data_IF_678942605574
#
_entry.id   IF_678942605574
#
_cell.length_a   1.000
_cell.length_b   1.000
_cell.length_c   1.000
_cell.angle_alpha   90.00
_cell.angle_beta   90.00
_cell.angle_gamma   90.00
#
_symmetry.space_group_name_H-M   'P 1'
#
loop_
_entity.id
_entity.type
_entity.pdbx_description
1 polymer ?
#
# COMPACT_ATOMS: atom_id res chain seq x y z
N UNK A 1 64.30 42.00 49.95
CA UNK A 1 63.22 43.43 50.11
C UNK A 1 61.82 43.13 49.93
N UNK A 2 61.04 44.17 50.48
CA UNK A 2 59.57 43.07 51.53
C UNK A 2 58.93 43.95 51.31
N UNK A 3 57.46 43.69 51.74
CA UNK A 3 55.79 44.44 52.12
C UNK A 3 54.85 44.53 51.05
N UNK A 4 54.07 45.01 50.95
CA UNK A 4 52.67 44.35 51.83
C UNK A 4 51.44 44.38 50.67
N UNK A 5 50.37 43.39 51.41
CA UNK A 5 49.43 43.36 51.76
C UNK A 5 48.47 44.17 51.45
N UNK A 6 46.97 43.84 51.28
CA UNK A 6 46.25 44.17 52.35
C UNK A 6 44.82 43.35 50.83
N UNK A 7 43.75 41.99 52.33
CA UNK A 7 43.24 42.06 53.30
C UNK A 7 41.58 42.04 52.42
N UNK A 8 40.26 41.84 52.84
CA UNK A 8 40.19 40.44 54.28
C UNK A 8 39.84 39.27 53.82
N UNK A 9 39.40 38.32 54.31
CA UNK A 9 37.89 37.17 55.24
C UNK A 9 36.75 38.33 54.64
N UNK A 10 36.14 37.30 54.35
CA UNK A 10 34.55 36.60 54.97
C UNK A 10 34.07 35.57 53.93
N UNK A 11 34.09 34.95 54.99
CA UNK A 11 32.65 33.89 55.58
C UNK A 11 32.00 33.60 54.10
N UNK A 12 32.13 32.17 54.05
CA UNK A 12 30.81 31.19 55.27
C UNK A 12 30.89 29.88 54.75
N UNK A 13 31.57 28.78 55.59
CA UNK A 13 30.83 27.32 56.07
C UNK A 13 29.95 27.01 55.48
N UNK A 14 29.83 25.41 55.45
CA UNK A 14 29.08 24.66 54.69
C UNK A 14 29.18 24.22 53.31
N UNK A 15 30.25 22.82 53.67
CA UNK A 15 30.31 21.29 53.29
C UNK A 15 29.24 20.83 54.05
N UNK A 16 28.31 20.30 53.17
CA UNK A 16 27.64 19.29 53.74
C UNK A 16 25.99 19.57 53.70
N UNK A 17 25.11 18.87 53.31
CA UNK A 17 23.59 18.62 53.49
C UNK A 17 23.31 19.76 52.15
N UNK A 18 22.85 19.67 51.01
CA UNK A 18 21.24 19.74 50.42
C UNK A 18 21.62 18.52 49.77
N UNK A 19 21.10 17.79 50.61
CA UNK A 19 19.92 17.17 49.81
C UNK A 19 19.14 17.69 49.24
N UNK A 20 19.55 18.52 48.49
CA UNK A 20 18.12 18.53 47.24
C UNK A 20 17.58 17.15 46.88
N UNK A 21 16.05 17.26 47.37
CA UNK A 21 15.25 16.18 46.72
C UNK A 21 15.06 16.41 45.45
N UNK A 22 15.42 15.23 45.03
CA UNK A 22 14.36 14.95 43.12
C UNK A 22 13.45 15.02 43.77
N UNK A 23 12.65 16.14 43.11
CA UNK A 23 11.03 15.69 43.32
C UNK A 23 10.96 14.71 42.43
N UNK A 24 10.22 13.51 42.62
CA UNK A 24 9.63 12.60 41.96
C UNK A 24 8.65 12.76 41.08
N UNK A 25 8.06 14.11 40.93
CA UNK A 25 7.27 14.19 40.30
C UNK A 25 7.06 15.31 39.39
N UNK A 26 8.21 15.51 38.34
CA UNK A 26 8.18 16.06 37.38
C UNK A 26 7.74 15.29 36.31
N UNK A 27 6.58 15.81 35.92
CA UNK A 27 5.85 14.43 34.66
C UNK A 27 6.86 14.60 33.30
N UNK A 28 6.58 12.99 33.20
CA UNK A 28 7.71 12.83 32.51
C UNK A 28 7.53 13.66 31.12
N UNK A 29 8.71 14.34 30.70
CA UNK A 29 8.42 15.13 29.39
C UNK A 29 7.50 14.27 28.42
N UNK A 30 7.07 14.55 27.63
CA UNK A 30 6.06 13.57 26.58
C UNK A 30 7.43 13.41 25.37
N UNK A 31 8.39 12.56 25.29
CA UNK A 31 9.42 12.01 24.18
C UNK A 31 8.24 12.02 23.15
N UNK A 32 8.25 12.82 22.07
CA UNK A 32 7.26 13.46 20.85
C UNK A 32 7.77 12.14 20.13
N UNK A 33 7.16 11.54 19.59
CA UNK A 33 7.98 10.03 18.58
C UNK A 33 8.29 11.42 17.14
N UNK A 34 9.06 11.19 16.58
CA UNK A 34 9.77 11.87 15.75
C UNK A 34 8.93 11.96 14.34
N UNK A 35 7.97 13.25 13.79
CA UNK A 35 7.17 12.57 12.60
C UNK A 35 8.15 12.97 11.46
N UNK A 36 7.73 12.23 10.15
CA UNK A 36 8.62 12.21 9.14
C UNK A 36 8.03 12.86 8.24
N UNK A 37 6.34 12.66 8.00
CA UNK A 37 5.83 13.49 7.31
C UNK A 37 5.44 12.84 5.77
N UNK A 38 4.25 12.67 5.39
CA UNK A 38 4.05 12.41 3.79
C UNK A 38 5.25 13.44 3.11
N UNK A 39 6.52 12.69 2.17
CA UNK A 39 7.46 13.62 1.38
C UNK A 39 6.17 13.76 0.32
N UNK A 40 6.92 15.17 -0.41
CA UNK A 40 6.46 15.79 -1.51
C UNK A 40 5.81 14.78 -2.18
N UNK A 41 6.60 13.68 -2.98
CA UNK A 41 7.02 12.67 -3.98
C UNK A 41 6.96 11.71 -2.85
N UNK A 42 6.09 10.30 -3.36
CA UNK A 42 6.03 9.38 -2.73
C UNK A 42 7.55 8.37 -3.83
N UNK A 43 8.42 7.91 -3.32
CA UNK A 43 9.43 7.00 -3.62
C UNK A 43 9.41 5.70 -2.93
N UNK A 44 9.22 5.11 -2.78
CA UNK A 44 8.61 4.24 -2.03
C UNK A 44 9.27 2.11 -2.49
N UNK A 45 9.60 1.44 -1.54
CA UNK A 45 9.22 -0.29 -1.76
C UNK A 45 8.60 -0.56 -0.43
N UNK A 46 8.02 -1.80 -0.86
CA UNK A 46 7.56 -3.00 0.44
C UNK A 46 8.08 -3.79 0.42
N UNK A 47 7.95 -3.91 1.68
CA UNK A 47 8.43 -4.79 2.76
C UNK A 47 7.84 -5.90 3.19
N UNK A 48 7.90 -7.18 3.56
CA UNK A 48 7.25 -8.21 4.30
C UNK A 48 7.69 -8.03 5.59
N UNK A 49 6.87 -8.06 6.76
CA UNK A 49 7.22 -7.80 7.74
C UNK A 49 8.68 -8.76 8.51
N UNK A 50 9.40 -10.16 7.57
CA UNK A 50 10.42 -10.40 7.52
C UNK A 50 11.63 -9.99 7.31
N UNK A 51 11.54 -9.33 6.37
CA UNK A 51 12.45 -8.76 5.53
C UNK A 51 12.49 -6.84 6.58
N UNK A 52 11.33 -6.31 6.84
CA UNK A 52 11.61 -5.58 7.56
C UNK A 52 12.28 -5.70 8.73
N UNK A 53 11.89 -7.43 9.43
CA UNK A 53 12.93 -7.66 10.68
C UNK A 53 14.31 -8.29 10.76
N UNK A 54 14.62 -8.11 9.19
CA UNK A 54 16.10 -8.57 8.72
C UNK A 54 17.04 -7.56 8.66
N UNK A 55 17.91 -7.09 9.79
CA UNK A 55 18.97 -5.95 9.72
C UNK A 55 19.62 -6.42 8.43
N UNK A 56 20.27 -7.33 7.86
CA UNK A 56 20.95 -7.90 6.83
C UNK A 56 19.82 -7.68 5.35
N UNK A 57 18.56 -7.99 5.57
CA UNK A 57 18.14 -7.79 4.21
C UNK A 57 17.97 -6.00 3.76
N UNK A 58 17.51 -5.09 4.97
CA UNK A 58 17.18 -3.92 5.39
C UNK A 58 18.45 -3.27 4.89
N UNK A 59 19.58 -3.60 5.20
CA UNK A 59 21.09 -3.04 5.14
C UNK A 59 20.90 -2.81 3.35
N UNK A 60 20.60 -3.48 2.53
CA UNK A 60 20.48 -3.47 0.84
C UNK A 60 19.81 -2.20 0.85
N UNK A 61 19.09 -1.08 1.34
CA UNK A 61 18.48 -0.18 0.90
C UNK A 61 18.89 1.01 1.26
N UNK A 62 19.63 0.99 2.84
CA UNK A 62 20.09 1.94 3.44
C UNK A 62 21.16 2.90 2.43
N UNK A 63 21.87 2.74 1.50
CA UNK A 63 22.24 3.64 0.58
C UNK A 63 21.59 4.56 0.06
N UNK A 64 20.17 4.45 0.03
CA UNK A 64 19.44 4.86 -0.63
C UNK A 64 17.96 5.43 0.90
N UNK A 65 18.36 4.94 1.59
CA UNK A 65 17.51 5.89 2.58
C UNK A 65 17.48 7.00 2.78
N UNK A 66 16.74 7.90 2.52
CA UNK A 66 16.66 9.56 3.02
C UNK A 66 15.11 10.23 2.05
N UNK A 67 15.08 11.34 3.02
CA UNK A 67 14.14 12.09 2.64
C UNK A 67 13.91 12.47 1.14
N UNK A 68 14.96 12.48 0.23
CA UNK A 68 15.34 12.99 -1.04
C UNK A 68 15.45 11.80 -2.01
N UNK A 69 15.83 10.29 -1.85
CA UNK A 69 15.66 9.38 -2.67
C UNK A 69 14.89 8.45 -2.31
N UNK A 70 14.60 7.53 -1.72
CA UNK A 70 13.95 6.72 -1.42
C UNK A 70 13.28 6.75 0.20
N UNK A 71 12.07 6.98 0.05
CA UNK A 71 11.38 7.88 1.02
C UNK A 71 10.23 7.38 1.74
N UNK A 72 10.07 6.55 1.35
CA UNK A 72 8.97 5.48 1.72
C UNK A 72 9.19 4.22 1.84
N UNK A 73 8.78 4.05 3.34
CA UNK A 73 8.45 2.30 3.23
C UNK A 73 7.23 1.84 4.18
N UNK A 74 7.06 0.86 2.83
CA UNK A 74 5.40 0.28 2.96
C UNK A 74 5.42 -1.05 3.99
N UNK A 75 5.73 -1.10 4.76
CA UNK A 75 5.72 -2.88 5.66
C UNK A 75 4.66 -3.63 5.94
N UNK A 76 4.28 -4.82 5.61
CA UNK A 76 3.51 -5.75 6.01
C UNK A 76 2.95 -5.33 7.29
N UNK A 77 2.38 -5.53 7.64
CA UNK A 77 1.38 -5.33 9.67
C UNK A 77 0.62 -6.96 9.44
N UNK A 78 -0.47 -6.88 8.33
CA UNK A 78 -1.38 -7.78 8.69
C UNK A 78 -1.10 -8.27 6.83
N UNK A 79 -1.28 -9.76 6.88
CA UNK A 79 -1.09 -10.44 5.44
C UNK A 79 -2.41 -11.30 5.36
N UNK A 80 -2.38 -11.50 3.53
CA UNK A 80 -3.35 -12.58 3.33
C UNK A 80 -3.87 -13.86 4.01
N UNK A 81 -3.08 -14.04 4.70
CA UNK A 81 -3.67 -15.02 5.20
C UNK A 81 -4.07 -14.84 6.64
N UNK A 82 -4.22 -13.53 7.73
CA UNK A 82 -4.64 -13.16 8.45
C UNK A 82 -4.02 -12.93 9.38
N UNK A 83 -2.53 -13.32 9.42
CA UNK A 83 -1.34 -13.18 9.77
C UNK A 83 -1.08 -11.90 10.50
N UNK A 84 -1.14 -11.27 11.66
CA UNK A 84 -0.45 -10.15 12.33
C UNK A 84 0.72 -10.07 12.78
N UNK A 85 1.37 -9.22 12.58
CA UNK A 85 2.49 -8.98 12.18
C UNK A 85 3.45 -8.19 13.46
N UNK A 86 2.17 -7.19 14.60
CA UNK A 86 2.42 -6.18 15.17
C UNK A 86 2.03 -6.73 16.66
N UNK A 87 3.17 -6.54 17.66
CA UNK A 87 2.78 -7.06 18.98
C UNK A 87 1.96 -6.04 19.77
N UNK A 88 0.98 -6.62 20.97
CA UNK A 88 0.07 -6.47 21.36
C UNK A 88 -1.30 -5.71 20.73
N UNK A 89 -1.40 -6.21 19.77
CA UNK A 89 -3.37 -6.03 19.48
C UNK A 89 -4.08 -6.76 20.49
N UNK A 90 -4.82 -5.85 20.71
CA UNK A 90 -5.79 -6.48 21.75
C UNK A 90 -7.09 -7.07 21.47
N UNK A 91 -7.13 -6.56 20.10
CA UNK A 91 -8.58 -7.32 19.09
C UNK A 91 -8.22 -8.52 18.68
N UNK A 92 -7.04 -8.57 18.36
CA UNK A 92 -6.69 -10.15 18.21
C UNK A 92 -6.52 -11.28 19.55
N UNK A 93 -6.08 -10.54 20.33
CA UNK A 93 -6.27 -11.20 21.61
C UNK A 93 -7.63 -11.92 22.16
N UNK A 94 -8.48 -10.88 22.32
CA UNK A 94 -9.92 -11.01 22.34
C UNK A 94 -10.42 -11.95 21.47
N UNK A 95 -10.01 -12.48 20.31
CA UNK A 95 -11.01 -13.35 19.32
C UNK A 95 -9.66 -14.84 19.98
N UNK A 96 -8.93 -14.97 20.28
CA UNK A 96 -7.86 -16.06 20.50
C UNK A 96 -6.76 -15.73 19.02
N UNK A 97 -6.75 -14.93 18.15
CA UNK A 97 -5.62 -15.15 17.32
C UNK A 97 -4.26 -14.67 17.64
N UNK A 98 -3.70 -15.69 17.01
CA UNK A 98 -2.07 -16.03 17.34
C UNK A 98 -1.47 -14.61 16.55
N UNK A 99 -1.12 -13.38 17.10
CA UNK A 99 0.16 -12.42 16.56
C UNK A 99 1.49 -12.99 16.16
N UNK A 100 2.13 -13.01 15.08
CA UNK A 100 3.83 -13.07 15.06
C UNK A 100 4.87 -11.89 14.84
N UNK A 101 5.80 -11.35 15.92
CA UNK A 101 6.46 -10.53 15.85
C UNK A 101 7.70 -10.56 14.85
N UNK A 102 7.82 -10.55 13.73
CA UNK A 102 8.78 -10.83 13.00
C UNK A 102 10.41 -9.64 12.88
N UNK A 103 9.09 -8.59 13.03
CA UNK A 103 10.26 -7.24 13.33
C UNK A 103 10.67 -6.73 15.20
N UNK A 104 11.88 -7.37 15.22
CA UNK A 104 12.71 -6.93 16.43
C UNK A 104 13.00 -5.38 16.96
N UNK A 105 12.28 -4.83 17.89
CA UNK A 105 11.98 -3.51 18.33
C UNK A 105 11.54 -2.74 17.38
N UNK A 106 10.34 -2.91 16.65
CA UNK A 106 9.56 -2.04 15.79
C UNK A 106 9.18 -0.81 15.83
N UNK A 107 9.39 -0.05 17.14
CA UNK A 107 9.22 1.53 17.38
C UNK A 107 10.47 1.95 17.03
N UNK A 108 11.48 1.31 17.68
CA UNK A 108 13.12 1.56 17.49
C UNK A 108 12.73 1.68 15.89
N UNK A 109 12.90 0.90 15.08
CA UNK A 109 13.10 1.03 13.46
C UNK A 109 12.12 2.00 12.78
N UNK A 110 11.18 2.28 13.75
CA UNK A 110 10.09 3.32 12.74
C UNK A 110 10.84 4.64 13.64
N UNK A 111 11.45 4.68 14.28
CA UNK A 111 11.86 5.80 15.12
C UNK A 111 12.99 6.13 13.72
N UNK A 112 14.11 5.29 13.96
CA UNK A 112 15.03 5.09 13.01
C UNK A 112 14.95 5.79 11.42
N UNK A 113 14.14 5.25 10.76
CA UNK A 113 13.60 5.49 9.51
C UNK A 113 12.56 7.05 9.38
N UNK A 114 11.97 7.48 10.93
CA UNK A 114 11.18 8.73 10.57
C UNK A 114 12.92 9.67 10.75
N UNK A 115 13.96 8.98 11.46
CA UNK A 115 14.74 10.66 11.62
C UNK A 115 15.59 11.13 10.38
N UNK A 116 15.33 9.87 9.44
CA UNK A 116 16.24 9.87 8.08
C UNK A 116 14.90 10.70 7.00
N UNK A 117 13.93 11.06 7.69
CA UNK A 117 12.81 11.43 6.93
C UNK A 117 12.13 10.60 6.13
N UNK A 118 12.11 9.11 5.94
CA UNK A 118 11.64 8.28 5.26
C UNK A 118 10.29 7.84 6.22
N UNK A 119 9.03 8.00 5.51
CA UNK A 119 7.94 7.44 5.60
C UNK A 119 7.55 5.93 5.92
N UNK A 120 6.71 5.90 7.26
CA UNK A 120 6.77 4.68 7.49
C UNK A 120 4.69 4.30 7.29
N UNK A 121 4.59 3.30 6.18
CA UNK A 121 3.42 3.04 5.61
C UNK A 121 3.26 1.65 6.66
N UNK A 122 1.93 1.34 7.22
CA UNK A 122 1.27 0.49 7.75
C UNK A 122 0.24 -1.04 6.75
N UNK A 123 0.90 -1.63 5.88
CA UNK A 123 -0.23 -2.45 5.08
C UNK A 123 -0.59 -3.40 5.44
N UNK A 124 -2.01 -3.21 5.56
CA UNK A 124 -3.13 -4.37 6.14
C UNK A 124 -3.72 -5.10 4.74
N UNK A 125 -4.22 -6.46 4.59
CA UNK A 125 -5.08 -7.25 3.92
C UNK A 125 -6.16 -7.39 4.95
N UNK A 126 -7.69 -7.16 4.28
CA UNK A 126 -8.71 -6.94 4.82
C UNK A 126 -9.61 -8.05 4.78
N UNK A 127 -10.02 -8.21 3.96
CA UNK A 127 -11.49 -9.33 3.57
C UNK A 127 -10.92 -10.88 3.49
N UNK A 128 -9.65 -10.80 2.97
CA UNK A 128 -8.64 -12.49 2.56
C UNK A 128 -8.45 -12.95 3.86
N UNK A 129 -8.58 -13.36 5.30
CA UNK A 129 -8.51 -13.52 6.10
C UNK A 129 -8.54 -14.58 7.15
N UNK A 130 -7.58 -15.80 6.74
CA UNK A 130 -7.89 -16.96 7.12
C UNK A 130 -8.46 -17.02 8.59
N UNK A 131 -7.54 -16.50 9.27
CA UNK A 131 -7.11 -16.31 11.09
C UNK A 131 -8.23 -15.75 11.53
N UNK A 132 -8.90 -14.64 11.10
CA UNK A 132 -10.21 -13.91 11.70
C UNK A 132 -11.15 -15.13 11.56
N UNK A 133 -11.16 -16.11 9.79
CA UNK A 133 -12.51 -16.96 9.96
C UNK A 133 -12.56 -17.90 10.12
N UNK A 134 -11.04 -18.50 10.77
CA UNK A 134 -10.86 -19.66 12.00
C UNK A 134 -11.27 -19.69 13.03
N UNK A 135 -10.94 -18.00 13.71
CA UNK A 135 -11.80 -18.03 14.92
C UNK A 135 -12.84 -17.73 15.04
N UNK A 136 -13.71 -17.05 14.06
CA UNK A 136 -15.22 -16.38 14.07
C UNK A 136 -15.45 -16.47 13.01
N UNK A 137 -16.21 -17.97 12.61
CA UNK A 137 -16.60 -18.36 11.29
C UNK A 137 -18.03 -17.73 11.19
N UNK A 138 -18.71 -17.01 11.93
CA UNK A 138 -19.85 -16.39 11.37
C UNK A 138 -19.51 -15.55 10.80
N UNK A 139 -18.22 -14.88 11.12
CA UNK A 139 -17.76 -13.27 9.80
C UNK A 139 -17.24 -13.91 8.80
N UNK A 140 -17.75 -15.39 8.14
CA UNK A 140 -16.99 -15.69 6.93
C UNK A 140 -17.74 -15.43 5.84
N UNK A 141 -17.59 -15.68 4.70
CA UNK A 141 -18.15 -15.63 3.17
C UNK A 141 -18.75 -17.32 2.92
N UNK A 142 -19.90 -17.66 3.04
CA UNK A 142 -20.04 -19.10 2.79
C UNK A 142 -20.80 -19.22 1.76
N UNK A 143 -21.19 -20.70 1.67
CA UNK A 143 -21.69 -21.41 0.41
C UNK A 143 -22.99 -21.85 0.53
N UNK A 144 -23.82 -21.86 -0.24
CA UNK A 144 -25.32 -21.75 0.15
C UNK A 144 -26.57 -22.79 1.32
N UNK A 145 -24.87 -24.43 1.23
CA UNK A 145 -25.57 -24.90 2.31
C UNK A 145 -24.55 -24.19 4.00
N UNK A 146 -24.41 -23.23 4.31
CA UNK A 146 -23.84 -22.38 5.02
C UNK A 146 -22.56 -23.25 5.60
N UNK A 147 -21.79 -23.39 4.77
CA UNK A 147 -20.19 -23.75 5.24
C UNK A 147 -19.68 -22.92 4.52
N UNK A 148 -18.22 -22.61 5.11
CA UNK A 148 -17.32 -21.88 4.89
C UNK A 148 -16.96 -21.72 3.02
N UNK A 149 -16.96 -20.56 2.81
CA UNK A 149 -16.43 -20.66 1.60
C UNK A 149 -14.97 -20.61 0.96
N UNK A 150 -14.25 -20.86 -0.19
CA UNK A 150 -12.92 -21.21 0.54
C UNK A 150 -12.61 -20.90 -1.34
N UNK A 151 -11.13 -20.05 -1.64
CA UNK A 151 -11.15 -20.16 -2.75
C UNK A 151 -10.36 -21.73 -3.49
N UNK A 152 -9.73 -21.10 -4.66
CA UNK A 152 -9.17 -22.40 -5.61
C UNK A 152 -7.66 -22.76 -4.78
N UNK A 153 -7.41 -21.76 -3.53
CA UNK A 153 -6.24 -22.16 -2.96
C UNK A 153 -6.38 -22.35 -1.48
N UNK A 154 -7.90 -22.90 -1.28
CA UNK A 154 -8.36 -22.92 -0.17
C UNK A 154 -7.95 -21.99 1.18
N UNK A 155 -8.08 -20.57 0.99
CA UNK A 155 -8.55 -19.64 1.39
C UNK A 155 -9.35 -19.49 1.88
N UNK A 156 -10.20 -18.90 3.01
CA UNK A 156 -11.17 -18.28 3.58
C UNK A 156 -11.02 -16.64 3.61
N UNK A 157 -12.62 -16.34 3.30
CA UNK A 157 -12.95 -14.61 3.00
C UNK A 157 -13.42 -14.44 4.39
N UNK A 158 -13.22 -13.24 4.95
CA UNK A 158 -14.68 -12.35 5.61
C UNK A 158 -15.46 -11.61 4.89
N UNK A 159 -16.96 -11.83 5.31
CA UNK A 159 -17.78 -10.79 4.92
C UNK A 159 -17.90 -9.38 4.86
N UNK A 160 -17.27 -8.71 3.75
CA UNK A 160 -17.15 -7.16 3.54
C UNK A 160 -18.39 -6.50 3.95
N UNK A 161 -19.63 -7.53 4.15
CA UNK A 161 -20.89 -6.31 4.68
C UNK A 161 -21.28 -6.61 6.66
N UNK A 162 -20.00 -7.47 6.62
CA UNK A 162 -20.12 -7.49 8.05
C UNK A 162 -19.20 -6.17 9.15
N UNK A 163 -19.83 -5.47 9.86
CA UNK A 163 -19.20 -4.24 10.44
C UNK A 163 -18.12 -4.87 11.78
N UNK A 164 -18.61 -5.98 12.13
CA UNK A 164 -17.78 -6.63 13.40
C UNK A 164 -16.17 -6.61 12.47
N UNK A 165 -16.07 -7.17 11.01
CA UNK A 165 -14.95 -7.19 10.24
C UNK A 165 -14.25 -5.89 10.46
N UNK A 166 -15.43 -4.72 10.09
CA UNK A 166 -14.46 -3.50 9.79
C UNK A 166 -13.80 -2.69 11.09
N UNK A 167 -14.82 -3.05 12.45
CA UNK A 167 -14.32 -2.76 13.43
C UNK A 167 -12.88 -4.00 13.62
N UNK A 168 -12.68 -5.01 13.61
CA UNK A 168 -11.56 -5.58 13.78
C UNK A 168 -10.30 -5.03 12.73
N UNK A 169 -10.38 -4.98 11.87
CA UNK A 169 -9.51 -4.03 10.77
C UNK A 169 -9.07 -3.04 11.16
N UNK A 170 -9.59 -2.15 11.53
CA UNK A 170 -9.53 -0.89 12.43
C UNK A 170 -8.80 -0.85 13.40
N UNK A 171 -9.00 -1.07 14.21
CA UNK A 171 -8.75 -1.71 15.67
C UNK A 171 -7.00 -1.90 15.64
N UNK A 172 -6.95 -3.07 14.73
CA UNK A 172 -5.47 -2.91 14.27
C UNK A 172 -4.90 -2.05 13.56
N UNK A 173 -5.79 -1.69 12.59
CA UNK A 173 -4.76 -0.13 11.98
C UNK A 173 -4.67 0.78 13.17
N UNK A 174 -5.53 1.22 14.22
CA UNK A 174 -5.50 2.19 15.18
C UNK A 174 -3.67 1.50 15.77
N UNK A 175 -3.89 0.79 16.34
CA UNK A 175 -2.94 -0.18 16.94
C UNK A 175 -1.78 0.47 16.19
N UNK A 176 -1.26 -0.21 14.80
CA UNK A 176 -0.32 0.37 14.20
C UNK A 176 0.10 2.12 14.36
N UNK A 177 -1.14 3.10 13.98
CA UNK A 177 -0.95 3.80 14.51
C UNK A 177 -0.21 4.41 15.47
N UNK A 178 -0.46 4.30 16.87
CA UNK A 178 0.24 4.20 18.06
C UNK A 178 1.59 3.27 18.50
N UNK A 179 2.00 2.70 17.35
CA UNK A 179 3.09 1.98 17.41
C UNK A 179 3.96 3.07 16.70
N UNK A 180 3.18 4.04 15.78
CA UNK A 180 4.17 4.97 15.14
C UNK A 180 4.37 5.13 13.62
N UNK A 181 3.49 4.31 13.24
CA UNK A 181 2.77 4.46 11.23
C UNK A 181 2.30 5.45 11.34
N UNK A 182 3.13 6.30 9.92
CA UNK A 182 2.31 7.71 9.72
C UNK A 182 1.34 7.07 8.30
N UNK A 183 1.17 6.33 8.08
CA UNK A 183 0.08 5.83 6.93
C UNK A 183 -0.70 4.51 7.04
N UNK A 184 -2.12 4.48 6.75
CA UNK A 184 -2.59 2.93 6.69
C UNK A 184 -2.87 2.88 5.13
N UNK A 185 -2.24 1.66 4.91
CA UNK A 185 -2.40 1.13 3.40
C UNK A 185 -3.36 -0.16 3.60
N UNK A 186 -4.53 0.27 3.08
CA UNK A 186 -5.58 -1.65 3.02
C UNK A 186 -5.25 -1.61 1.38
N UNK A 187 -4.92 -3.16 1.70
CA UNK A 187 -5.04 -3.89 0.74
C UNK A 187 -5.53 -5.19 0.71
N UNK A 188 -6.26 -6.05 -0.07
CA UNK A 188 -7.40 -6.98 -0.31
C UNK A 188 -8.58 -6.49 0.08
N UNK A 189 -8.78 -4.90 -0.35
CA UNK A 189 -10.19 -4.54 0.44
C UNK A 189 -10.93 -4.55 -1.02
N UNK A 190 -11.62 -6.22 -1.01
CA UNK A 190 -12.19 -6.33 -2.60
C UNK A 190 -13.06 -7.65 -1.99
N UNK A 191 -14.02 -7.96 -2.82
CA UNK A 191 -14.63 -9.08 -2.55
C UNK A 191 -13.66 -10.18 -3.28
N UNK A 192 -14.68 -11.62 -2.83
CA UNK A 192 -13.61 -13.04 -3.48
C UNK A 192 -13.77 -13.04 -4.96
N UNK A 193 -12.50 -13.73 -5.70
CA UNK A 193 -12.05 -13.44 -7.47
C UNK A 193 -11.76 -14.99 -7.88
N UNK A 194 -10.69 -15.19 -6.42
CA UNK A 194 -10.26 -16.76 -6.94
C UNK A 194 -10.95 -17.81 -6.67
N UNK A 195 -11.83 -18.26 -6.83
CA UNK A 195 -12.63 -19.22 -6.51
C UNK A 195 -13.78 -19.11 -7.00
N UNK A 196 -14.64 -20.14 -6.98
CA UNK A 196 -16.15 -20.06 -7.90
C UNK A 196 -16.95 -19.16 -6.99
N UNK A 197 -17.34 -18.30 -7.57
CA UNK A 197 -18.01 -16.33 -6.62
C UNK A 197 -19.46 -17.01 -6.70
N UNK A 198 -20.24 -17.60 -7.52
CA UNK A 198 -21.38 -17.74 -7.61
C UNK A 198 -21.77 -18.43 -6.32
N UNK A 199 -20.99 -19.60 -5.77
CA UNK A 199 -21.13 -19.60 -4.32
C UNK A 199 -21.45 -19.17 -3.09
N UNK A 200 -20.73 -17.76 -3.24
CA UNK A 200 -20.88 -16.91 -2.08
C UNK A 200 -21.67 -16.46 -1.61
N UNK A 201 -22.27 -16.60 -0.70
CA UNK A 201 -23.40 -16.16 0.09
C UNK A 201 -22.60 -15.13 1.11
N UNK A 202 -23.40 -13.78 1.57
CA UNK A 202 -23.06 -12.73 2.40
C UNK A 202 -24.16 -12.11 3.49
N UNK A 203 -23.74 -11.52 4.38
CA UNK A 203 -25.06 -11.31 5.49
C UNK A 203 -25.94 -9.91 4.69
N UNK A 204 -25.52 -9.56 3.51
CA UNK A 204 -27.06 -8.47 2.90
C UNK A 204 -27.15 -8.99 1.41
N UNK A 205 -27.71 -8.29 0.74
CA UNK A 205 -27.89 -8.80 -0.51
C UNK A 205 -26.11 -8.04 -1.51
N UNK A 206 -26.15 -8.76 -2.38
CA UNK A 206 -24.79 -9.12 -3.12
C UNK A 206 -25.10 -8.23 -4.34
N UNK A 207 -24.62 -7.07 -4.82
CA UNK A 207 -25.03 -6.96 -6.89
C UNK A 207 -23.51 -6.02 -6.67
N UNK A 208 -23.26 -5.49 -7.89
CA UNK A 208 -21.84 -4.07 -8.03
C UNK A 208 -22.15 -3.32 -7.37
N UNK A 209 -23.59 -2.35 -7.40
CA UNK A 209 -23.94 -1.13 -6.84
C UNK A 209 -23.25 -1.18 -5.05
N UNK A 210 -24.01 -2.35 -4.67
CA UNK A 210 -23.46 -3.05 -3.10
C UNK A 210 -22.31 -2.96 -2.26
N UNK A 211 -21.65 -4.10 -3.30
CA UNK A 211 -20.35 -4.28 -3.40
C UNK A 211 -19.64 -2.88 -3.50
N UNK A 212 -19.71 -2.07 -4.21
CA UNK A 212 -18.65 -1.14 -4.51
C UNK A 212 -19.23 -0.06 -3.14
N UNK A 213 -20.76 0.07 -2.79
CA UNK A 213 -21.28 1.00 -1.68
C UNK A 213 -20.52 0.54 -0.27
N UNK A 214 -20.18 -0.76 0.13
CA UNK A 214 -20.08 -1.67 0.87
C UNK A 214 -18.50 -0.97 1.19
N UNK A 215 -17.41 -1.42 0.40
CA UNK A 215 -16.39 -0.74 0.42
C UNK A 215 -15.85 0.57 0.62
N UNK A 216 -16.65 0.95 0.05
CA UNK A 216 -16.52 3.19 0.14
C UNK A 216 -17.18 3.07 1.66
N UNK A 217 -18.28 2.13 2.31
CA UNK A 217 -18.42 2.75 3.53
C UNK A 217 -17.26 2.42 4.58
N UNK A 218 -16.82 1.51 4.23
CA UNK A 218 -15.73 0.20 5.31
C UNK A 218 -14.46 1.73 5.22
N UNK A 219 -14.12 2.41 4.00
CA UNK A 219 -13.05 3.34 4.15
C UNK A 219 -13.81 4.83 4.64
N UNK A 220 -14.78 5.21 4.55
CA UNK A 220 -15.55 6.01 5.53
C UNK A 220 -15.37 5.91 7.06
N UNK A 221 -15.81 4.83 7.12
CA UNK A 221 -15.28 4.78 9.05
C UNK A 221 -14.17 4.61 9.01
N UNK A 222 -13.28 3.46 8.15
CA UNK A 222 -12.16 3.97 8.64
C UNK A 222 -11.29 5.28 8.67
N UNK A 223 -11.39 5.95 7.69
CA UNK A 223 -11.25 7.61 7.89
C UNK A 223 -11.88 8.21 8.93
N UNK A 224 -12.68 8.05 8.98
CA UNK A 224 -13.43 8.57 10.44
C UNK A 224 -12.78 8.36 11.68
N UNK A 225 -12.17 7.08 11.92
CA UNK A 225 -11.23 6.52 12.88
C UNK A 225 -10.22 6.61 13.23
N UNK A 226 -9.07 6.75 11.85
CA UNK A 226 -7.95 6.92 11.85
C UNK A 226 -7.85 8.81 11.78
N UNK A 227 -6.59 8.87 12.32
CA UNK A 227 -5.88 9.95 12.90
C UNK A 227 -4.70 10.32 11.66
N UNK A 228 -4.46 9.32 10.96
CA UNK A 228 -3.37 9.42 9.91
C UNK A 228 -4.20 9.21 8.06
N UNK A 229 -3.24 9.44 7.47
CA UNK A 229 -3.73 9.05 5.91
C UNK A 229 -4.25 7.59 5.71
N UNK A 230 -4.94 7.52 4.82
CA UNK A 230 -5.66 5.78 4.62
C UNK A 230 -5.19 6.52 3.15
N UNK A 231 -4.39 5.05 2.01
CA UNK A 231 -4.30 4.76 1.20
C UNK A 231 -4.99 3.51 0.61
N UNK A 232 -5.02 3.00 -0.05
CA UNK A 232 -5.43 1.86 -1.05
C UNK A 232 -4.96 0.80 -1.92
N UNK A 233 -4.87 -0.51 -2.03
CA UNK A 233 -4.40 -0.76 -2.77
C UNK A 233 -5.45 -1.23 -4.10
N UNK A 234 -5.57 -1.26 -5.14
CA UNK A 234 -6.70 -1.51 -6.50
C UNK A 234 -5.91 -2.50 -7.94
N UNK A 235 -6.75 -3.13 -7.68
CA UNK A 235 -6.09 -3.66 -8.79
C UNK A 235 -6.23 -3.30 -10.89
N UNK A 236 -4.96 -2.84 -11.20
CA UNK A 236 -4.16 -2.40 -11.99
C UNK A 236 -5.04 -1.94 -13.16
N UNK A 237 -6.23 -3.17 -13.49
CA UNK A 237 -7.36 -2.84 -14.75
C UNK A 237 -8.16 -1.64 -14.06
N UNK A 238 -8.68 -1.36 -12.72
CA UNK A 238 -9.68 -0.48 -12.12
C UNK A 238 -9.43 0.73 -12.83
N UNK A 239 -8.85 1.54 -13.01
CA UNK A 239 -8.49 3.00 -13.58
C UNK A 239 -9.35 2.79 -15.11
N UNK A 240 -9.16 1.51 -16.27
CA UNK A 240 -9.31 1.83 -17.20
C UNK A 240 -10.15 0.43 -17.38
N UNK A 241 -11.56 0.51 -16.62
CA UNK A 241 -12.93 -0.09 -17.05
C UNK A 241 -14.18 0.57 -16.02
N UNK A 242 -14.92 0.13 -16.54
CA UNK A 242 -16.63 1.52 -16.16
C UNK A 242 -17.04 0.55 -15.19
N UNK A 243 -16.51 -0.78 -14.66
CA UNK A 243 -17.61 -1.76 -13.72
C UNK A 243 -16.38 -2.39 -12.75
N UNK A 244 -16.99 -2.97 -11.62
CA UNK A 244 -16.24 -3.45 -10.51
C UNK A 244 -15.56 -4.42 -10.25
N UNK A 245 -15.35 -5.46 -11.87
CA UNK A 245 -14.77 -5.94 -12.47
C UNK A 245 -15.13 -7.50 -11.09
N UNK A 246 -16.33 -7.84 -10.92
CA UNK A 246 -17.03 -8.08 -9.80
C UNK A 246 -16.31 -8.21 -8.57
N UNK A 247 -15.30 -7.81 -8.44
CA UNK A 247 -14.53 -7.40 -6.95
C UNK A 247 -15.14 -6.36 -6.24
N UNK A 248 -15.86 -5.42 -6.39
CA UNK A 248 -16.62 -4.13 -5.51
C UNK A 248 -15.87 -3.39 -6.16
N UNK A 249 -14.62 -3.21 -6.50
CA UNK A 249 -13.78 -2.07 -6.66
C UNK A 249 -14.04 -0.99 -8.05
N UNK A 250 -14.84 0.01 -7.43
CA UNK A 250 -15.29 1.05 -8.00
C UNK A 250 -13.92 2.52 -7.88
N UNK A 251 -13.29 2.77 -9.07
CA UNK A 251 -11.81 3.06 -8.77
C UNK A 251 -12.69 4.86 -8.42
N UNK A 252 -12.85 5.14 -9.48
CA UNK A 252 -13.54 6.79 -8.48
C UNK A 252 -14.17 6.87 -7.20
N UNK A 253 -14.96 5.97 -6.94
CA UNK A 253 -15.84 6.24 -5.92
C UNK A 253 -15.04 5.91 -4.67
N UNK A 254 -13.66 5.23 -4.74
CA UNK A 254 -13.05 4.68 -3.65
C UNK A 254 -12.07 5.74 -3.26
N UNK A 255 -11.79 6.19 -4.91
CA UNK A 255 -10.75 7.42 -4.99
C UNK A 255 -10.69 8.62 -4.02
N UNK A 256 -12.46 9.05 -3.95
CA UNK A 256 -12.77 10.36 -3.65
C UNK A 256 -13.03 10.26 -2.20
N UNK A 257 -13.03 8.77 -1.61
CA UNK A 257 -12.85 9.43 -0.06
C UNK A 257 -11.34 8.74 0.62
N UNK A 258 -10.49 7.89 0.36
CA UNK A 258 -9.23 8.05 0.14
C UNK A 258 -8.28 9.23 0.44
N UNK A 259 -6.99 9.45 0.66
CA UNK A 259 -5.98 10.10 0.77
C UNK A 259 -5.05 9.82 -0.30
N UNK A 260 -5.03 8.21 -1.24
CA UNK A 260 -3.81 8.16 -2.02
C UNK A 260 -4.54 6.45 -2.11
N UNK A 261 -4.96 6.83 -3.55
CA UNK A 261 -4.76 5.20 -4.23
C UNK A 261 -3.51 4.78 -5.15
N UNK A 262 -3.35 3.22 -4.59
CA UNK A 262 -2.79 2.42 -5.74
C UNK A 262 -2.63 1.39 -6.27
N UNK A 263 -3.24 2.02 -7.92
CA UNK A 263 -3.55 0.85 -8.80
C UNK A 263 -1.86 -0.12 -8.49
N UNK A 264 -2.26 -1.61 -8.86
CA UNK A 264 -1.01 -2.87 -9.00
C UNK A 264 -1.13 -2.83 -10.07
N UNK A 265 -0.26 -1.82 -11.17
CA UNK A 265 -0.03 -2.04 -12.70
C UNK A 265 1.46 -2.67 -12.80
N UNK A 266 1.19 -4.28 -12.32
CA UNK A 266 2.08 -4.69 -13.05
C UNK A 266 1.87 -5.25 -14.19
N UNK A 267 3.14 -4.79 -15.18
CA UNK A 267 2.72 -5.41 -16.33
C UNK A 267 2.87 -7.19 -16.78
N UNK A 268 3.18 -8.17 -15.93
CA UNK A 268 3.20 -9.39 -16.14
C UNK A 268 1.59 -10.29 -15.85
N UNK A 269 0.71 -8.87 -15.38
CA UNK A 269 -0.32 -9.27 -14.21
C UNK A 269 -1.73 -8.93 -15.99
N UNK A 270 -0.92 -8.46 -16.65
CA UNK A 270 -2.18 -7.51 -17.75
C UNK A 270 -2.05 -8.72 -18.95
N UNK A 271 -3.68 -8.97 -19.60
CA UNK A 271 -3.21 -10.32 -20.72
C UNK A 271 -3.03 -9.76 -22.10
N UNK A 272 -2.35 -10.50 -22.48
CA UNK A 272 -1.55 -10.42 -24.09
C UNK A 272 -3.06 -9.29 -24.78
N UNK A 273 -2.49 -8.61 -25.54
CA UNK A 273 -3.02 -7.88 -26.14
C UNK A 273 -4.12 -6.74 -25.55
N UNK A 274 -4.15 -6.63 -24.15
CA UNK A 274 -4.59 -5.60 -23.26
C UNK A 274 -3.80 -4.61 -23.72
N UNK A 275 -4.57 -3.30 -23.67
CA UNK A 275 -4.01 -1.88 -24.44
C UNK A 275 -3.91 -2.26 -26.26
N UNK A 276 -3.93 -2.79 -26.35
CA UNK A 276 -3.39 -3.24 -28.05
C UNK A 276 -2.46 -3.32 -28.14
N UNK A 277 -1.49 -3.93 -26.69
CA UNK A 277 0.04 -4.81 -26.73
C UNK A 277 0.13 -5.73 -26.90
N UNK A 278 1.13 -6.30 -27.58
CA UNK A 278 1.14 -7.90 -27.66
C UNK A 278 1.52 -8.77 -26.81
N UNK A 279 2.63 -8.06 -26.34
CA UNK A 279 2.98 -8.55 -25.22
C UNK A 279 3.29 -7.43 -23.51
N UNK A 280 2.12 -7.12 -23.02
CA UNK A 280 2.37 -6.39 -21.57
C UNK A 280 3.70 -5.92 -21.17
N UNK A 281 4.11 -7.59 -20.65
CA UNK A 281 5.21 -7.41 -19.99
C UNK A 281 6.27 -7.30 -20.61
N UNK A 282 6.62 -7.67 -21.60
CA UNK A 282 7.81 -7.18 -22.52
C UNK A 282 7.55 -5.21 -23.14
N UNK A 283 6.69 -5.08 -22.83
CA UNK A 283 6.52 -3.37 -23.14
C UNK A 283 5.87 -2.98 -22.01
N UNK A 284 6.44 -2.61 -20.74
CA UNK A 284 6.58 -2.39 -19.61
C UNK A 284 6.49 -0.47 -19.47
N UNK A 285 6.62 0.38 -19.90
CA UNK A 285 6.56 1.15 -20.50
C UNK A 285 5.46 1.52 -20.99
N UNK A 286 5.03 1.22 -22.07
CA UNK A 286 3.73 1.57 -22.49
C UNK A 286 2.40 1.13 -21.95
N UNK A 287 2.66 0.17 -21.29
CA UNK A 287 1.47 -0.28 -20.35
C UNK A 287 1.05 0.19 -19.02
N UNK A 288 2.42 0.76 -18.20
CA UNK A 288 1.78 1.68 -17.00
C UNK A 288 1.51 3.33 -17.81
N UNK A 289 2.24 3.35 -19.00
CA UNK A 289 1.94 4.69 -19.32
C UNK A 289 0.35 5.08 -19.83
N UNK A 290 -0.37 3.66 -20.62
CA UNK A 290 -2.01 3.77 -20.69
C UNK A 290 -2.57 3.54 -19.24
N UNK A 291 -2.14 2.64 -17.80
CA UNK A 291 -2.41 2.80 -16.85
C UNK A 291 -2.39 4.19 -16.16
N UNK A 292 -1.52 5.01 -15.87
CA UNK A 292 -1.44 5.59 -15.86
C UNK A 292 -2.01 6.78 -16.31
N UNK A 293 -1.89 6.83 -17.85
CA UNK A 293 -3.40 7.88 -18.59
C UNK A 293 -4.82 7.77 -18.15
N UNK A 294 -5.23 6.82 -17.94
CA UNK A 294 -6.23 6.19 -17.81
C UNK A 294 -6.75 6.43 -16.16
N UNK A 295 -6.16 6.84 -15.06
CA UNK A 295 -5.88 6.82 -13.84
C UNK A 295 -6.48 8.40 -14.25
N UNK A 296 -5.54 9.19 -14.89
CA UNK A 296 -5.38 10.42 -14.88
C UNK A 296 -6.34 11.01 -15.39
N UNK A 297 -6.74 11.03 -16.52
CA UNK A 297 -8.48 10.74 -17.25
C UNK A 297 -9.37 10.97 -16.02
N UNK A 298 -9.32 10.20 -15.43
CA UNK A 298 -10.49 10.11 -14.55
C UNK A 298 -10.17 10.64 -13.30
N UNK A 299 -9.22 10.93 -12.95
CA UNK A 299 -9.03 11.49 -11.43
C UNK A 299 -8.87 12.91 -11.32
N UNK A 300 -8.72 13.56 -13.11
CA UNK A 300 -8.34 15.15 -13.13
C UNK A 300 -7.85 15.79 -12.45
N UNK A 301 -8.02 17.12 -11.51
CA UNK A 301 -7.85 17.72 -10.63
C UNK A 301 -7.16 16.91 -9.17
N UNK A 302 -7.37 15.28 -9.38
CA UNK A 302 -6.94 14.62 -7.85
C UNK A 302 -6.21 14.01 -8.59
N UNK A 303 -5.61 14.07 -9.51
CA UNK A 303 -4.16 13.20 -10.37
C UNK A 303 -3.27 12.99 -9.27
N UNK A 304 -2.97 13.90 -7.94
CA UNK A 304 -2.10 14.09 -7.02
C UNK A 304 -2.38 12.26 -5.81
N UNK A 305 -3.59 12.06 -5.87
CA UNK A 305 -3.78 11.06 -5.37
C UNK A 305 -3.04 9.64 -5.44
N UNK A 306 -2.77 10.17 -6.99
CA UNK A 306 -2.39 8.68 -7.79
C UNK A 306 -1.03 8.45 -7.16
N UNK A 307 -1.04 7.04 -6.91
CA UNK A 307 0.64 6.33 -6.50
C UNK A 307 0.57 4.89 -6.92
N UNK A 308 1.15 5.06 -8.20
CA UNK A 308 0.97 3.63 -8.61
C UNK A 308 2.28 2.40 -7.95
N UNK A 309 1.67 1.12 -7.61
CA UNK A 309 2.51 0.07 -7.51
C UNK A 309 2.81 -0.53 -8.68
N UNK A 310 4.67 -0.61 -9.02
CA UNK A 310 4.94 -1.07 -10.33
C UNK A 310 5.95 -2.32 -10.24
N UNK A 311 6.43 -3.00 -11.23
CA UNK A 311 6.90 -4.23 -11.23
C UNK A 311 8.38 -4.30 -10.81
N UNK A 312 8.86 -5.24 -10.05
CA UNK A 312 10.37 -4.79 -9.62
C UNK A 312 10.86 -5.93 -9.37
N UNK A 313 10.03 -7.61 -9.90
CA UNK A 313 9.93 -8.74 -10.25
C UNK A 313 10.19 -9.24 -11.53
N UNK A 314 10.76 -10.90 -11.71
CA UNK A 314 10.40 -11.33 -12.96
C UNK A 314 9.71 -12.64 -13.23
N UNK A 315 8.50 -12.07 -14.07
CA UNK A 315 7.47 -13.47 -14.06
C UNK A 315 7.32 -13.57 -15.36
N UNK A 316 7.63 -14.85 -16.25
CA UNK A 316 7.77 -14.79 -18.13
C UNK A 316 9.09 -13.94 -18.77
N UNK A 317 8.58 -13.04 -17.92
CA UNK A 317 10.17 -11.65 -18.76
C UNK A 317 10.83 -11.62 -17.72
N UNK A 318 12.47 -11.42 -18.05
CA UNK A 318 13.22 -10.99 -17.06
C UNK A 318 13.11 -9.33 -16.56
N UNK A 319 12.83 -9.30 -15.57
CA UNK A 319 13.37 -7.14 -15.30
C UNK A 319 14.72 -7.49 -14.81
N UNK A 320 15.00 -6.09 -14.84
CA UNK A 320 16.23 -5.58 -14.12
C UNK A 320 16.16 -3.75 -14.70
N UNK A 321 17.24 -3.25 -14.70
CA UNK A 321 17.34 -1.79 -14.50
C UNK A 321 16.35 -1.16 -15.30
N UNK A 322 16.16 -1.81 -16.45
CA UNK A 322 15.77 -0.67 -17.54
C UNK A 322 14.22 -1.14 -17.72
N UNK A 323 13.59 -2.13 -17.11
CA UNK A 323 12.20 -2.67 -17.40
C UNK A 323 11.55 -1.84 -15.95
N UNK A 324 12.23 -1.44 -15.10
CA UNK A 324 11.55 -0.77 -13.86
C UNK A 324 11.78 0.68 -14.22
N UNK A 325 13.14 1.14 -14.75
CA UNK A 325 13.13 2.73 -15.18
C UNK A 325 11.98 3.22 -16.46
N UNK A 326 11.56 2.02 -16.87
CA UNK A 326 10.56 2.30 -17.85
C UNK A 326 9.26 2.35 -17.98
N UNK A 327 8.74 1.75 -16.51
CA UNK A 327 7.88 1.71 -15.77
C UNK A 327 7.43 3.51 -14.83
N UNK A 328 8.88 3.93 -14.63
CA UNK A 328 8.65 5.14 -13.55
C UNK A 328 8.88 6.12 -14.65
N UNK A 329 9.62 5.95 -15.36
CA UNK A 329 9.13 6.88 -16.71
C UNK A 329 8.03 7.17 -17.36
N UNK A 330 7.44 6.14 -17.29
CA UNK A 330 6.41 6.15 -18.04
C UNK A 330 5.06 6.96 -17.14
N UNK A 331 5.49 6.68 -15.08
CA UNK A 331 4.96 7.90 -14.50
C UNK A 331 4.80 9.31 -14.59
N UNK A 332 6.00 9.56 -14.56
CA UNK A 332 6.77 10.71 -14.69
C UNK A 332 6.62 11.85 -16.06
N UNK A 333 6.46 10.77 -17.20
CA UNK A 333 5.69 11.48 -18.49
C UNK A 333 4.57 11.48 -18.49
N UNK A 334 3.70 11.14 -17.53
CA UNK A 334 2.30 11.47 -17.52
C UNK A 334 2.14 12.52 -16.16
N UNK A 335 2.84 12.96 -15.69
CA UNK A 335 3.31 14.20 -14.73
C UNK A 335 3.05 13.60 -13.07
N UNK A 336 3.20 12.04 -12.77
CA UNK A 336 3.27 11.28 -11.23
C UNK A 336 4.59 11.07 -11.26
N UNK A 337 5.12 11.77 -9.84
CA UNK A 337 6.25 11.47 -9.44
C UNK A 337 6.53 10.41 -8.18
N UNK A 338 5.24 10.03 -7.75
CA UNK A 338 4.99 9.57 -6.60
C UNK A 338 4.66 7.62 -7.46
N UNK A 339 5.39 6.66 -6.99
CA UNK A 339 5.37 5.28 -6.67
C UNK A 339 5.73 4.61 -5.78
N UNK A 340 5.27 3.49 -6.10
CA UNK A 340 5.84 1.86 -4.93
C UNK A 340 6.64 0.97 -5.87
N UNK A 341 7.78 0.71 -5.44
CA UNK A 341 7.92 -1.01 -6.06
C UNK A 341 7.46 -1.72 -5.34
N UNK A 342 7.21 -3.14 -6.35
CA UNK A 342 7.39 -4.40 -5.57
C UNK A 342 8.03 -5.45 -6.06
N UNK A 343 8.59 -5.92 -5.40
CA UNK A 343 9.20 -7.58 -5.47
C UNK A 343 8.83 -8.17 -3.99
N UNK A 344 7.97 -9.44 -4.99
CA UNK A 344 7.25 -10.52 -3.43
C UNK A 344 8.88 -10.59 -2.09
N UNK A 345 9.95 -11.42 -3.12
CA UNK A 345 11.52 -11.46 -1.85
C UNK A 345 11.49 -10.17 -1.51
N UNK A 346 11.50 -8.76 -1.83
CA UNK A 346 11.91 -7.63 -1.61
C UNK A 346 13.50 -7.34 -2.00
N UNK A 347 13.67 -7.55 -3.53
CA UNK A 347 14.90 -7.86 -3.69
C UNK A 347 14.91 -6.31 -5.13
N UNK A 348 15.35 -5.04 -4.46
CA UNK A 348 15.19 -4.08 -5.55
C UNK A 348 15.87 -4.05 -6.30
N UNK A 349 15.89 -2.69 -7.53
CA UNK A 349 17.00 -2.61 -8.50
C UNK A 349 17.03 -1.47 -8.41
N UNK A 350 18.40 -1.34 -7.38
CA UNK A 350 19.17 -0.31 -6.91
C UNK A 350 18.90 1.40 -8.19
N UNK A 351 20.09 0.20 -9.01
CA UNK A 351 20.11 1.34 -10.17
C UNK A 351 19.30 1.69 -10.61
N UNK A 352 18.03 1.19 -10.68
CA UNK A 352 17.23 2.35 -11.44
C UNK A 352 16.87 3.18 -10.44
N UNK A 353 16.54 3.06 -9.07
CA UNK A 353 16.17 3.60 -7.88
C UNK A 353 16.87 4.76 -8.12
N UNK A 354 18.19 4.59 -7.95
CA UNK A 354 19.24 5.93 -7.87
C UNK A 354 19.35 6.57 -9.27
N UNK A 355 19.17 6.22 -9.93
CA UNK A 355 19.16 7.11 -11.19
C UNK A 355 17.55 7.87 -11.43
N UNK A 356 16.50 7.01 -11.11
CA UNK A 356 15.27 7.85 -11.28
C UNK A 356 14.72 8.54 -10.30
N UNK A 357 14.97 9.07 -8.82
CA UNK A 357 15.25 9.79 -7.81
C UNK A 357 15.62 11.12 -8.07
N UNK A 358 16.65 11.00 -9.15
CA UNK A 358 17.18 12.30 -9.41
C UNK A 358 15.97 13.49 -10.02
N UNK A 359 15.12 13.04 -10.84
CA UNK A 359 14.03 13.70 -11.61
C UNK A 359 12.76 14.28 -10.34
N UNK A 360 12.63 15.88 -10.35
CA UNK A 360 11.31 16.13 -9.93
C UNK A 360 10.68 16.74 -11.16
N UNK A 361 9.46 17.46 -10.65
CA UNK A 361 8.66 18.16 -11.61
C UNK A 361 9.50 19.27 -12.30
N UNK A 362 10.16 19.77 -11.40
CA UNK A 362 10.90 21.04 -11.83
C UNK A 362 12.12 20.73 -12.93
N UNK A 363 12.50 19.79 -12.77
CA UNK A 363 13.78 19.79 -13.52
C UNK A 363 13.32 18.05 -15.04
N UNK A 364 12.53 17.46 -14.51
CA UNK A 364 12.43 16.88 -15.46
C UNK A 364 11.71 17.35 -16.86
N UNK A 365 12.10 16.75 -18.06
CA UNK A 365 11.45 16.62 -19.57
C UNK A 365 10.90 15.73 -19.89
N UNK A 366 10.12 15.45 -20.71
CA UNK A 366 9.25 14.62 -21.31
C UNK A 366 9.68 14.17 -21.93
N UNK A 367 9.62 12.52 -22.13
CA UNK A 367 11.03 11.88 -23.15
C UNK A 367 10.45 12.01 -24.18
N UNK A 368 11.09 11.68 -25.53
CA UNK A 368 11.00 11.24 -26.47
C UNK A 368 9.78 10.18 -27.23
N UNK A 369 9.62 9.06 -26.47
CA UNK A 369 8.72 8.13 -26.34
C UNK A 369 7.35 8.97 -25.98
N UNK A 370 7.17 9.82 -25.17
CA UNK A 370 6.14 10.39 -24.69
C UNK A 370 5.43 11.38 -25.54
N UNK A 371 6.50 11.91 -26.49
CA UNK A 371 6.70 13.28 -27.59
C UNK A 371 5.57 11.87 -28.53
N UNK A 372 6.52 11.16 -29.18
CA UNK A 372 5.82 10.14 -29.90
C UNK A 372 4.35 9.97 -29.89
N UNK A 373 3.71 9.68 -28.44
CA UNK A 373 2.70 9.19 -28.24
C UNK A 373 1.42 9.71 -28.38
N UNK A 374 2.07 11.26 -28.25
CA UNK A 374 1.25 12.29 -28.09
C UNK A 374 0.92 12.39 -29.13
N UNK A 375 2.05 12.69 -30.43
CA UNK A 375 1.83 13.03 -31.76
C UNK A 375 1.08 12.09 -32.36
N UNK A 376 0.88 10.68 -32.11
CA UNK A 376 0.28 9.36 -32.29
C UNK A 376 -1.47 9.87 -32.40
N UNK A 377 -1.76 10.12 -31.10
CA UNK A 377 -3.23 10.77 -30.63
C UNK A 377 -3.72 11.98 -31.56
N UNK A 378 -2.36 12.79 -31.58
CA UNK A 378 -2.98 13.82 -32.23
C UNK A 378 -3.18 13.59 -34.28
N UNK A 379 -2.54 12.87 -34.73
CA UNK A 379 -2.74 12.30 -36.20
C UNK A 379 -3.64 11.17 -36.48
N UNK A 380 -4.48 10.62 -35.03
CA UNK A 380 -5.12 9.92 -34.97
C UNK A 380 -6.62 10.21 -34.95
N UNK A 381 -7.43 11.48 -34.75
CA UNK A 381 -8.59 11.82 -34.96
C UNK A 381 -9.17 12.30 -36.02
N UNK A 382 -9.46 10.81 -36.85
CA UNK A 382 -10.64 10.73 -37.66
C UNK A 382 -11.31 9.44 -37.21
N UNK A 383 -12.55 10.14 -35.97
CA UNK A 383 -13.74 9.14 -36.03
C UNK A 383 -13.73 7.65 -36.14
N UNK A 384 -13.40 6.96 -35.28
CA UNK A 384 -14.36 5.61 -34.77
C UNK A 384 -14.93 6.24 -32.78
N UNK A 385 -16.39 6.78 -33.21
CA UNK A 385 -17.00 7.00 -32.36
C UNK A 385 -16.82 5.76 -31.55
N UNK A 386 -16.98 5.17 -30.65
CA UNK A 386 -17.18 4.08 -29.53
C UNK A 386 -18.86 3.48 -29.85
N UNK A 387 -19.51 2.94 -30.86
CA UNK A 387 -20.54 2.80 -30.39
C UNK A 387 -20.64 1.10 -30.06
N UNK A 388 -22.15 1.28 -29.04
CA UNK A 388 -21.99 -0.08 -28.36
C UNK A 388 -22.35 -1.29 -29.26
N UNK A 389 -21.83 -2.73 -29.96
CA UNK A 389 -22.21 -4.05 -29.99
C UNK A 389 -22.74 -4.77 -29.20
N UNK A 390 -23.67 -4.68 -28.99
CA UNK A 390 -24.83 -5.68 -28.53
C UNK A 390 -24.78 -6.99 -29.23
N UNK A 391 -23.88 -7.77 -28.72
CA UNK A 391 -23.87 -9.39 -29.07
C UNK A 391 -24.79 -10.57 -27.79
N UNK A 392 -25.57 -10.29 -27.72
CA UNK A 392 -26.25 -11.44 -26.83
C UNK A 392 -25.78 -12.86 -27.66
N UNK A 393 -24.75 -13.66 -27.45
CA UNK A 393 -24.61 -15.20 -27.32
C UNK A 393 -24.73 -15.37 -25.53
N UNK A 394 -25.63 -16.00 -25.75
CA UNK A 394 -26.26 -17.27 -25.00
C UNK A 394 -25.04 -18.39 -25.16
N UNK A 395 -24.53 -18.30 -23.55
CA UNK A 395 -23.43 -19.06 -23.98
C UNK A 395 -24.26 -20.61 -23.30
N UNK A 396 -24.98 -22.01 -24.19
CA UNK A 396 -25.11 -22.68 -23.46
C UNK A 396 -23.63 -23.62 -23.32
N UNK A 397 -23.29 -24.52 -21.96
CA UNK A 397 -22.62 -24.81 -21.27
C UNK A 397 -21.38 -26.33 -22.31
N UNK A 398 -19.88 -25.66 -22.59
CA UNK A 398 -18.93 -26.88 -23.24
C UNK A 398 -17.77 -26.26 -22.68
N UNK A 399 -17.40 -27.22 -22.03
CA UNK A 399 -15.74 -27.73 -21.30
C UNK A 399 -14.96 -27.06 -22.02
N UNK A 400 -14.36 -26.37 -21.55
CA UNK A 400 -12.34 -25.68 -21.92
C UNK A 400 -12.21 -25.47 -20.77
N UNK A 401 -11.06 -25.96 -20.17
CA UNK A 401 -10.75 -25.63 -18.12
C UNK A 401 -9.54 -24.64 -19.03
N UNK A 402 -8.76 -23.75 -18.95
CA UNK A 402 -7.88 -22.74 -18.97
C UNK A 402 -7.83 -22.03 -18.18
N UNK A 403 -6.96 -22.48 -16.92
CA UNK A 403 -6.20 -21.88 -15.89
C UNK A 403 -5.66 -20.53 -16.06
N UNK A 404 -6.62 -19.75 -15.43
CA UNK A 404 -6.04 -18.20 -14.73
C UNK A 404 -4.91 -19.08 -13.85
N UNK A 405 -3.92 -18.43 -14.08
CA UNK A 405 -2.72 -18.64 -13.25
C UNK A 405 -2.71 -17.60 -12.35
N UNK A 406 -3.31 -17.22 -10.75
CA UNK A 406 -3.27 -16.12 -9.64
C UNK A 406 -2.15 -16.22 -9.32
N UNK A 407 -1.21 -14.88 -9.69
CA UNK A 407 -0.54 -14.19 -8.54
C UNK A 407 0.40 -15.11 -7.21
N UNK A 408 1.77 -14.81 -7.86
CA UNK A 408 3.13 -14.88 -6.50
C UNK A 408 2.73 -14.00 -5.62
N UNK A 409 1.73 -14.59 -4.39
CA UNK A 409 1.85 -13.70 -3.45
C UNK A 409 3.06 -13.60 -2.73
#
# INVERSE_FOLDING_TARGET
MPVAIVIPLIAVLIFLLNTGSYRTDDPPVPVTKPVAGKPEYVRGVHLTAWVAGSSKMRSRLEPLLSRDKLNTIVIVVKEVGGEIYLPGVRVAQDYGIKTIYPIPKLEKYLVDLKSRGVYPVARLTVFKDCSLVNAKPQLAVKNPDGSIWKDYKGKSWSDPYNKEVWKYNVEIAKHAVELGFEEIQYDYIRFPSDGDTWQCRYSAVHNSTAASQVLVGFLEYSKKELSVPVSIDVFGLTPSVNHDMGIGQNFMAMAEVVDYISPMMYPSHYRKGEYNIPDPNKEPYRTVYRCVSDANLLLKDKFYKLRPYLQDFSLGHKYGPEEVKAQILACYDNGIFDWLLWDPRCLYTLEAINEMVKWTPQNYKPSALHQLLQSDKIRGTTTQTLQPGATTQTLQPGTTTQTLQPGAT
#
